data_IF_832000297786
#
_entry.id   IF_832000297786
#
_cell.length_a   1.000
_cell.length_b   1.000
_cell.length_c   1.000
_cell.angle_alpha   90.00
_cell.angle_beta   90.00
_cell.angle_gamma   90.00
#
_symmetry.space_group_name_H-M   'P 1'
#
loop_
_entity.id
_entity.type
_entity.pdbx_description
1 polymer ?
#
# COMPACT_ATOMS: atom_id res chain seq x y z
N UNK A 1 6.94 14.75 -6.85
CA UNK A 1 6.17 14.19 -6.68
C UNK A 1 5.41 13.23 -5.42
N UNK A 2 4.31 13.43 -5.33
CA UNK A 2 3.35 13.19 -3.84
C UNK A 2 3.68 11.83 -4.34
N UNK A 3 4.29 10.63 -3.32
CA UNK A 3 4.27 9.24 -3.10
C UNK A 3 2.89 8.40 -3.65
N UNK A 4 2.64 8.27 -4.72
CA UNK A 4 1.73 7.68 -5.25
C UNK A 4 1.29 6.13 -4.22
N UNK A 5 0.65 6.11 -3.58
CA UNK A 5 -0.13 5.23 -3.04
C UNK A 5 -0.64 3.91 -3.62
N UNK A 6 0.48 2.83 -4.47
CA UNK A 6 -0.27 1.75 -5.06
C UNK A 6 -0.93 0.57 -4.75
N UNK A 7 -0.95 0.55 -3.12
CA UNK A 7 -1.86 -0.41 -2.55
C UNK A 7 -2.90 0.34 -1.52
N UNK A 8 -3.83 -0.77 -1.33
CA UNK A 8 -4.77 -0.28 -0.55
C UNK A 8 -4.72 -1.58 0.57
N UNK A 9 -4.79 -1.52 1.89
CA UNK A 9 -5.24 -2.70 2.58
C UNK A 9 -6.27 -3.58 2.27
N UNK A 10 -6.12 -5.11 2.21
CA UNK A 10 -7.65 -5.90 2.02
C UNK A 10 -7.84 -6.21 3.22
N UNK A 11 -9.07 -6.51 3.54
CA UNK A 11 -9.59 -6.80 4.74
C UNK A 11 -10.65 -8.22 4.44
N UNK A 12 -9.99 -9.69 4.01
CA UNK A 12 -11.05 -10.52 3.78
C UNK A 12 -12.05 -10.98 4.48
N UNK A 13 -12.12 -11.23 5.77
CA UNK A 13 -13.57 -11.00 6.88
C UNK A 13 -14.34 -9.41 6.55
N UNK A 14 -14.26 -8.61 6.44
CA UNK A 14 -15.23 -7.48 6.28
C UNK A 14 -15.67 -7.03 5.11
N UNK A 15 -14.51 -7.84 3.73
CA UNK A 15 -14.66 -8.13 2.68
C UNK A 15 -16.46 -9.20 2.42
N UNK A 16 -15.97 -10.18 3.17
CA UNK A 16 -17.03 -11.64 3.17
C UNK A 16 -18.06 -11.44 3.66
N UNK A 17 -18.10 -10.13 4.67
CA UNK A 17 -19.37 -9.83 5.54
C UNK A 17 -20.39 -8.25 4.82
N UNK A 18 -19.67 -7.73 4.45
CA UNK A 18 -20.24 -6.70 3.59
C UNK A 18 -20.68 -7.19 2.31
N UNK A 19 -20.00 -8.29 1.25
CA UNK A 19 -20.25 -8.80 -0.01
C UNK A 19 -21.55 -9.66 -0.05
N UNK A 20 -21.73 -10.69 1.71
CA UNK A 20 -22.19 -11.97 1.09
C UNK A 20 -23.34 -11.53 0.49
N UNK A 21 -24.32 -10.68 -0.03
CA UNK A 21 -25.36 -10.40 -0.29
C UNK A 21 -25.56 -10.38 -2.55
N UNK A 22 -24.06 -9.80 -2.44
CA UNK A 22 -24.01 -9.91 -3.70
C UNK A 22 -23.13 -10.93 -4.51
N UNK A 23 -23.90 -10.97 -5.98
CA UNK A 23 -23.58 -11.73 -6.57
C UNK A 23 -22.20 -11.51 -7.13
N UNK A 24 -21.05 -12.67 -7.88
CA UNK A 24 -19.93 -12.86 -8.53
C UNK A 24 -19.73 -11.44 -9.46
N UNK A 25 -20.51 -10.73 -10.11
CA UNK A 25 -20.59 -9.74 -11.09
C UNK A 25 -20.82 -8.57 -10.71
N UNK A 26 -21.35 -8.51 -9.23
CA UNK A 26 -21.80 -7.55 -8.05
C UNK A 26 -20.83 -7.02 -7.34
N UNK A 27 -19.94 -8.19 -7.15
CA UNK A 27 -18.63 -8.02 -6.30
C UNK A 27 -17.56 -7.88 -7.10
N UNK A 28 -17.13 -8.18 -8.81
CA UNK A 28 -16.44 -7.49 -9.80
C UNK A 28 -16.67 -6.12 -9.37
N UNK A 29 -17.85 -5.84 -9.84
CA UNK A 29 -18.24 -3.96 -10.06
C UNK A 29 -18.06 -3.58 -8.78
N UNK A 30 -17.86 -3.55 -7.25
CA UNK A 30 -17.75 -3.00 -6.02
C UNK A 30 -16.31 -3.19 -6.11
N UNK A 31 -15.45 -4.24 -6.21
CA UNK A 31 -14.22 -3.63 -6.25
C UNK A 31 -13.55 -3.05 -6.79
N UNK A 32 -14.41 -3.32 -7.92
CA UNK A 32 -13.39 -2.02 -9.36
C UNK A 32 -13.60 -0.53 -9.22
N UNK A 33 -14.80 -0.23 -8.46
CA UNK A 33 -15.04 1.11 -8.11
C UNK A 33 -14.47 1.96 -6.88
N UNK A 34 -14.12 0.56 -5.59
CA UNK A 34 -13.25 0.76 -4.36
C UNK A 34 -12.48 1.24 -4.96
N UNK A 35 -11.45 0.72 -6.07
CA UNK A 35 -9.90 0.80 -6.29
C UNK A 35 -9.94 1.93 -7.19
N UNK A 36 -11.20 2.33 -7.86
CA UNK A 36 -10.86 3.70 -8.31
C UNK A 36 -10.93 4.52 -7.96
N UNK A 37 -11.53 4.89 -6.95
CA UNK A 37 -11.94 5.52 -5.71
C UNK A 37 -10.72 6.02 -4.80
N UNK A 38 -9.89 4.53 -4.45
CA UNK A 38 -8.74 4.66 -4.08
C UNK A 38 -7.88 5.55 -4.73
N UNK A 39 -7.74 5.37 -6.27
CA UNK A 39 -6.81 6.11 -6.82
C UNK A 39 -7.17 7.70 -7.04
N UNK A 40 -8.19 8.07 -7.31
CA UNK A 40 -8.70 9.88 -6.83
C UNK A 40 -8.24 10.39 -5.72
N UNK A 41 -8.06 11.26 -6.03
CA UNK A 41 -7.69 12.25 -4.86
C UNK A 41 -8.43 12.28 -3.87
N UNK A 42 -9.92 12.38 -4.07
CA UNK A 42 -11.17 12.70 -3.04
C UNK A 42 -11.77 11.49 -2.52
N UNK A 43 -11.03 10.35 -2.90
CA UNK A 43 -11.36 9.08 -2.94
C UNK A 43 -13.23 8.83 -3.03
N UNK A 44 -13.65 9.76 -4.19
CA UNK A 44 -15.13 9.76 -4.51
C UNK A 44 -15.31 9.51 -6.27
N UNK A 45 -16.17 9.37 -6.67
CA UNK A 45 -16.27 9.41 -8.77
C UNK A 45 -17.54 9.98 -8.70
N UNK A 46 -18.00 10.26 -10.10
CA UNK A 46 -19.05 10.91 -10.64
C UNK A 46 -19.74 9.77 -11.15
N UNK A 47 -20.98 9.68 -10.63
CA UNK A 47 -22.24 8.86 -11.24
C UNK A 47 -21.79 8.55 -12.54
N UNK A 48 -21.90 9.96 -13.21
CA UNK A 48 -22.11 9.66 -14.89
C UNK A 48 -20.77 8.78 -15.42
N UNK A 49 -19.77 8.45 -14.54
CA UNK A 49 -18.57 7.84 -15.12
C UNK A 49 -18.46 6.15 -14.96
N UNK A 50 -19.67 5.90 -13.89
CA UNK A 50 -19.55 4.84 -13.62
C UNK A 50 -20.04 3.15 -14.86
N UNK A 51 -20.82 3.51 -15.34
CA UNK A 51 -20.76 2.87 -16.68
C UNK A 51 -19.56 2.68 -17.64
N UNK A 52 -18.76 3.76 -17.40
CA UNK A 52 -17.21 3.70 -18.41
C UNK A 52 -16.24 3.03 -17.56
N UNK A 53 -16.30 3.39 -15.98
CA UNK A 53 -15.26 2.57 -15.15
C UNK A 53 -15.83 0.57 -15.33
N UNK A 54 -16.94 0.59 -15.10
CA UNK A 54 -17.29 -1.00 -15.02
C UNK A 54 -16.87 -1.40 -16.10
N UNK A 55 -17.53 -0.55 -17.46
CA UNK A 55 -17.63 -1.31 -18.99
C UNK A 55 -18.65 -2.07 -19.26
N UNK A 56 -19.74 -1.45 -18.73
CA UNK A 56 -20.96 -2.20 -18.90
C UNK A 56 -21.59 -1.06 -19.61
N UNK A 57 -22.12 -1.36 -20.84
CA UNK A 57 -22.53 -0.52 -22.01
C UNK A 57 -24.27 -1.02 -21.71
N UNK A 58 -24.62 -1.94 -21.58
CA UNK A 58 -26.04 -2.18 -21.31
C UNK A 58 -26.42 -1.64 -19.77
N UNK A 59 -27.55 -0.91 -20.06
CA UNK A 59 -28.20 0.28 -19.22
C UNK A 59 -29.01 -0.45 -18.31
N UNK A 60 -29.56 -1.37 -18.75
CA UNK A 60 -30.51 -2.30 -17.53
C UNK A 60 -29.43 -3.16 -16.50
N UNK A 61 -28.50 -3.69 -16.98
CA UNK A 61 -27.63 -4.39 -16.34
C UNK A 61 -26.73 -3.56 -15.83
N UNK A 62 -26.64 -2.41 -16.19
CA UNK A 62 -26.11 -1.54 -15.20
C UNK A 62 -26.89 -1.11 -13.96
N UNK A 63 -27.76 -0.86 -14.10
CA UNK A 63 -29.22 -0.32 -13.40
C UNK A 63 -29.45 -1.31 -12.35
N UNK A 64 -29.54 -2.99 -12.67
CA UNK A 64 -29.45 -3.76 -11.51
C UNK A 64 -28.17 -4.15 -10.88
N UNK A 65 -27.57 -3.78 -11.46
CA UNK A 65 -25.66 -4.05 -10.52
C UNK A 65 -25.62 -3.16 -9.26
N UNK A 66 -26.00 -1.47 -9.77
CA UNK A 66 -26.01 -0.67 -8.90
C UNK A 66 -27.45 -0.38 -7.86
N UNK A 67 -28.07 -0.94 -8.01
CA UNK A 67 -29.50 -0.80 -7.14
C UNK A 67 -28.65 -1.86 -5.87
N UNK A 68 -27.82 -2.94 -6.07
CA UNK A 68 -27.05 -3.78 -5.01
C UNK A 68 -25.96 -2.95 -4.39
N UNK A 69 -25.34 -2.35 -5.02
CA UNK A 69 -24.17 -2.01 -4.55
C UNK A 69 -24.59 -0.44 -4.01
N UNK A 70 -25.35 0.43 -4.73
CA UNK A 70 -25.36 2.24 -3.70
C UNK A 70 -25.80 1.70 -2.14
N UNK A 71 -26.16 0.62 -1.90
CA UNK A 71 -26.51 0.78 -0.07
C UNK A 71 -24.69 0.62 0.33
N UNK A 72 -23.94 -0.11 -0.09
CA UNK A 72 -22.59 -0.03 0.33
C UNK A 72 -21.63 1.26 -0.03
N UNK A 73 -22.54 2.38 -0.79
CA UNK A 73 -21.74 3.65 -1.06
C UNK A 73 -22.54 4.66 -0.28
N UNK A 74 -21.62 5.69 -0.16
CA UNK A 74 -22.28 6.92 -0.01
C UNK A 74 -22.65 7.90 -1.14
N UNK A 75 -24.23 8.09 -1.31
CA UNK A 75 -24.64 9.39 -2.11
C UNK A 75 -23.97 10.91 -1.74
N UNK A 76 -22.80 10.81 -2.94
CA UNK A 76 -22.91 12.67 -2.38
C UNK A 76 -23.44 13.34 -3.78
N UNK A 77 -24.66 13.09 -4.31
CA UNK A 77 -25.01 14.03 -5.26
C UNK A 77 -25.04 13.52 -6.91
N UNK A 78 -23.87 14.36 -6.87
CA UNK A 78 -23.41 13.45 -8.74
C UNK A 78 -22.40 12.80 -8.55
N UNK A 79 -21.87 12.67 -7.20
CA UNK A 79 -20.64 11.87 -6.67
C UNK A 79 -21.26 10.35 -5.86
N UNK A 80 -20.40 9.66 -5.89
CA UNK A 80 -20.63 8.25 -5.21
C UNK A 80 -19.08 7.93 -4.14
N UNK A 81 -18.95 7.94 -3.17
CA UNK A 81 -17.63 7.35 -2.26
C UNK A 81 -18.19 6.58 -1.29
N UNK A 82 -17.30 6.27 -0.66
CA UNK A 82 -17.29 5.28 0.58
C UNK A 82 -16.21 5.57 1.80
N UNK A 83 -16.89 5.53 3.07
CA UNK A 83 -16.82 5.92 3.77
C UNK A 83 -14.76 5.25 4.30
N UNK A 84 -14.77 4.09 4.10
CA UNK A 84 -13.54 2.95 4.59
C UNK A 84 -12.43 3.42 3.98
N UNK A 85 -12.65 3.85 2.55
CA UNK A 85 -11.27 4.06 1.20
C UNK A 85 -10.93 5.31 1.73
N UNK A 86 -11.94 6.24 1.81
CA UNK A 86 -11.44 7.52 2.99
C UNK A 86 -10.66 7.21 3.90
N UNK A 87 -11.14 6.58 4.72
CA UNK A 87 -10.39 6.81 6.10
C UNK A 87 -9.32 5.80 5.67
N UNK A 88 -9.36 4.59 5.29
CA UNK A 88 -7.63 4.38 4.98
C UNK A 88 -6.92 4.85 4.34
N UNK A 89 -6.94 5.51 3.19
CA UNK A 89 -6.53 6.36 2.43
C UNK A 89 -5.81 7.12 3.38
N UNK A 90 -6.29 8.30 4.85
CA UNK A 90 -6.32 9.24 5.40
C UNK A 90 -4.70 8.70 5.68
N UNK A 91 -5.03 7.36 6.92
CA UNK A 91 -4.68 6.77 8.10
C UNK A 91 -3.50 6.66 6.66
N UNK A 92 -3.20 5.98 5.76
CA UNK A 92 -2.09 5.31 5.14
C UNK A 92 -0.72 6.45 4.80
N UNK A 93 -1.85 7.90 4.43
CA UNK A 93 -1.26 9.28 4.39
C UNK A 93 -0.08 9.85 5.41
N UNK A 94 -1.40 9.74 6.49
CA UNK A 94 -0.59 10.15 8.21
C UNK A 94 0.35 9.21 8.33
N UNK A 95 0.81 7.92 7.77
CA UNK A 95 1.81 7.03 8.43
C UNK A 95 2.83 7.37 7.39
N UNK A 96 2.42 7.42 6.24
CA UNK A 96 3.95 8.06 5.22
C UNK A 96 4.43 9.44 5.49
N UNK A 97 3.63 10.15 6.02
CA UNK A 97 3.97 11.44 6.44
C UNK A 97 4.78 11.68 7.73
N UNK A 98 4.34 10.87 9.00
CA UNK A 98 5.14 10.86 10.11
C UNK A 98 6.65 10.40 9.39
N UNK A 99 6.61 8.95 8.42
CA UNK A 99 7.95 8.70 8.29
C UNK A 99 8.99 9.47 7.36
N UNK A 100 8.04 10.05 6.37
CA UNK A 100 9.12 11.37 5.61
C UNK A 100 9.60 12.38 6.89
N UNK A 101 8.94 12.68 7.73
CA UNK A 101 8.97 13.71 8.78
C UNK A 101 10.78 13.09 9.57
N UNK A 102 10.46 11.82 9.89
CA UNK A 102 11.31 10.90 11.14
C UNK A 102 12.66 10.71 10.11
N UNK A 103 12.21 10.27 8.35
CA UNK A 103 13.89 10.62 7.46
C UNK A 103 13.96 11.65 7.62
N UNK A 104 13.33 12.79 7.43
CA UNK A 104 14.25 13.84 7.37
C UNK A 104 15.03 14.18 8.85
N UNK A 105 14.40 14.13 9.94
CA UNK A 105 14.88 14.40 11.59
C UNK A 105 16.20 13.48 11.56
N UNK A 106 16.20 12.47 10.68
CA UNK A 106 17.43 11.77 10.88
C UNK A 106 18.59 11.45 10.14
N UNK A 107 18.19 12.46 9.10
CA UNK A 107 19.05 12.94 7.91
C UNK A 107 20.13 14.38 8.16
N UNK A 108 19.29 14.85 8.95
CA UNK A 108 19.37 16.44 9.62
C UNK A 108 20.46 16.24 11.05
N UNK A 109 19.82 14.95 11.93
CA UNK A 109 20.86 14.51 13.32
C UNK A 109 22.22 14.00 12.36
N UNK A 110 22.02 13.63 11.50
CA UNK A 110 23.66 12.74 10.90
C UNK A 110 24.29 13.93 10.09
N UNK A 111 24.16 15.00 9.65
CA UNK A 111 24.29 15.86 9.06
C UNK A 111 25.47 17.01 10.05
N UNK A 112 25.41 16.57 11.11
CA UNK A 112 26.02 17.53 12.36
C UNK A 112 27.27 16.70 12.48
N UNK A 113 28.41 17.55 11.97
CA UNK A 113 29.44 17.05 12.49
C UNK A 113 30.20 16.66 13.78
N UNK A 114 29.48 14.97 13.64
CA UNK A 114 30.86 14.61 15.03
C UNK A 114 32.16 14.24 14.18
N UNK A 115 33.23 15.23 15.12
CA UNK A 115 34.41 14.93 14.51
C UNK A 115 34.96 13.34 14.71
N UNK A 116 35.81 13.46 13.52
CA UNK A 116 35.92 11.91 12.95
C UNK A 116 37.04 11.40 14.39
N UNK A 117 36.41 10.67 14.82
CA UNK A 117 37.20 9.25 15.66
C UNK A 117 37.10 8.05 15.93
N UNK A 118 36.31 7.55 15.18
CA UNK A 118 35.99 6.13 15.46
C UNK A 118 36.30 5.22 14.06
N UNK A 119 36.78 5.95 13.22
CA UNK A 119 36.99 5.05 11.49
C UNK A 119 38.12 4.24 11.63
N UNK A 120 39.54 4.29 12.64
CA UNK A 120 40.65 3.65 12.73
C UNK A 120 40.14 2.06 13.35
N UNK A 121 39.04 1.96 14.05
CA UNK A 121 39.03 0.88 14.70
C UNK A 121 37.99 -0.08 14.05
N UNK A 122 37.39 -0.01 13.15
CA UNK A 122 36.34 -0.72 12.31
C UNK A 122 37.08 -1.72 11.02
N UNK A 123 38.29 -0.94 10.48
CA UNK A 123 39.69 -1.54 9.42
C UNK A 123 39.98 -2.96 10.29
N UNK A 124 40.48 -2.88 11.06
CA UNK A 124 41.56 -3.81 12.15
C UNK A 124 40.76 -5.03 12.02
N UNK A 125 39.16 -5.29 12.01
CA UNK A 125 38.63 -6.39 12.01
C UNK A 125 38.25 -7.03 10.98
N UNK A 126 38.69 -6.27 9.67
CA UNK A 126 38.27 -7.18 8.34
C UNK A 126 39.88 -7.98 7.97
N UNK A 127 40.62 -7.48 8.66
CA UNK A 127 42.16 -8.00 8.09
C UNK A 127 42.88 -9.23 9.20
N UNK A 128 41.67 -9.80 9.77
CA UNK A 128 41.78 -10.95 10.20
C UNK A 128 41.69 -12.46 9.51
N UNK A 129 42.75 -12.21 8.58
CA UNK A 129 43.30 -13.56 7.73
C UNK A 129 43.58 -14.67 8.44
N UNK A 130 44.12 -14.83 9.87
CA UNK A 130 43.87 -15.82 10.55
C UNK A 130 42.58 -16.66 10.60
N UNK A 131 41.29 -16.08 10.85
CA UNK A 131 39.95 -16.71 10.76
C UNK A 131 39.79 -17.20 9.10
N UNK A 132 40.24 -17.10 7.94
CA UNK A 132 40.12 -17.41 7.15
C UNK A 132 41.07 -18.74 6.27
N UNK A 133 42.05 -18.53 7.67
CA UNK A 133 43.04 -19.95 6.97
C UNK A 133 42.98 -20.98 8.04
N UNK A 134 41.84 -20.58 9.05
CA UNK A 134 41.83 -22.19 10.13
C UNK A 134 40.29 -22.53 9.43
N UNK A 135 39.40 -21.69 8.79
CA UNK A 135 38.19 -22.21 8.37
C UNK A 135 38.92 -23.39 6.66
N UNK A 136 39.98 -22.66 6.05
CA UNK A 136 40.32 -23.27 5.23
C UNK A 136 41.28 -24.72 5.33
N UNK A 137 41.94 -24.62 6.42
CA UNK A 137 42.18 -26.17 7.13
C UNK A 137 41.39 -27.13 7.86
N UNK A 138 39.97 -26.50 7.91
CA UNK A 138 39.23 -28.03 8.74
C UNK A 138 38.34 -28.31 7.02
N UNK A 139 38.70 -27.40 6.42
CA UNK A 139 37.87 -28.05 5.03
C UNK A 139 38.32 -28.89 4.47
N UNK A 140 40.05 -29.30 4.31
CA UNK A 140 41.04 -29.63 3.69
C UNK A 140 41.21 -30.92 4.48
N UNK A 141 41.06 -31.09 5.61
CA UNK A 141 41.52 -32.22 6.56
C UNK A 141 39.89 -33.01 6.93
N UNK A 142 38.75 -33.08 6.01
CA UNK A 142 37.74 -33.89 6.22
C UNK A 142 37.12 -34.93 5.50
N UNK A 143 38.33 -35.13 4.85
CA UNK A 143 38.44 -36.51 3.18
C UNK A 143 39.23 -37.06 4.03
N UNK A 144 39.08 -37.63 4.68
CA UNK A 144 40.40 -39.43 4.72
C UNK A 144 39.67 -40.59 5.63
#
# INVERSE_FOLDING_TARGET
>A
MKDKLFYFPFYPADWLADTSILSLEEKGAYITLLSTMYLQRECSLFKRHLPNILGIKDERKFKRIMLNIMPLLIDEGDKVSQKRIKEIKQKIEDIVEKKRKAGIASGKARKKPQLVQTHSKRIDKFNDVSAIDKARNVLNNGYE
#
